data_IF_772038435409
#
_entry.id   IF_772038435409
#
_cell.length_a   1.000
_cell.length_b   1.000
_cell.length_c   1.000
_cell.angle_alpha   90.00
_cell.angle_beta   90.00
_cell.angle_gamma   90.00
#
_symmetry.space_group_name_H-M   'P 1'
#
loop_
_entity.id
_entity.type
_entity.pdbx_description
1 polymer ?
#
# COMPACT_ATOMS: atom_id res chain seq x y z
N UNK A 1 18.02 10.71 12.76
CA UNK A 1 17.68 9.27 13.31
C UNK A 1 19.22 8.58 13.52
N UNK A 2 18.89 8.11 14.68
CA UNK A 2 19.84 6.98 15.45
C UNK A 2 19.12 6.12 15.14
N UNK A 3 20.31 5.44 14.83
CA UNK A 3 19.72 3.75 14.72
C UNK A 3 21.21 2.72 15.53
N UNK A 4 20.47 1.87 16.15
CA UNK A 4 21.29 0.47 16.75
C UNK A 4 21.15 -0.40 16.08
N UNK A 5 21.89 -0.90 14.90
CA UNK A 5 22.67 -2.39 13.99
C UNK A 5 22.71 -3.54 15.02
N UNK A 6 21.62 -4.46 14.65
CA UNK A 6 21.85 -5.61 15.07
C UNK A 6 22.98 -6.79 13.81
N UNK A 7 23.92 -7.28 14.57
CA UNK A 7 24.42 -8.00 13.40
C UNK A 7 25.55 -7.03 12.66
N UNK A 8 25.85 -6.34 12.92
CA UNK A 8 26.61 -5.21 12.31
C UNK A 8 27.74 -5.69 11.48
N UNK A 9 28.23 -6.62 12.23
CA UNK A 9 29.73 -7.39 11.51
C UNK A 9 29.39 -8.21 10.65
N UNK A 10 28.22 -8.65 10.53
CA UNK A 10 27.25 -9.17 9.19
C UNK A 10 27.99 -8.67 8.08
N UNK A 11 27.68 -9.51 6.72
CA UNK A 11 27.88 -8.93 5.48
C UNK A 11 26.24 -7.83 5.66
N UNK A 12 25.41 -7.88 5.64
CA UNK A 12 24.31 -7.12 6.13
C UNK A 12 24.42 -6.01 6.88
N UNK A 13 24.68 -6.44 7.45
CA UNK A 13 25.32 -5.29 8.98
C UNK A 13 25.96 -4.08 8.18
N UNK A 14 27.14 -4.42 7.31
CA UNK A 14 27.81 -3.89 7.29
C UNK A 14 27.62 -2.99 5.86
N UNK A 15 27.03 -3.95 4.73
CA UNK A 15 26.27 -2.92 4.06
C UNK A 15 24.91 -1.79 4.62
N UNK A 16 24.07 -2.04 5.82
CA UNK A 16 23.73 -1.05 5.66
C UNK A 16 24.48 0.25 6.70
N UNK A 17 25.72 -0.46 7.17
CA UNK A 17 26.35 1.12 7.98
C UNK A 17 26.99 1.74 6.81
N UNK A 18 27.40 1.09 5.49
CA UNK A 18 27.69 1.86 4.70
C UNK A 18 26.56 2.62 3.92
N UNK A 19 25.68 2.31 4.14
CA UNK A 19 24.07 3.24 3.09
C UNK A 19 23.83 4.33 4.01
N UNK A 20 23.98 3.95 5.33
CA UNK A 20 23.59 5.29 6.90
C UNK A 20 24.60 5.69 6.45
N UNK A 21 25.88 5.73 6.42
CA UNK A 21 27.52 6.64 6.23
C UNK A 21 27.10 7.87 4.82
N UNK A 22 26.43 7.14 4.24
CA UNK A 22 25.85 7.61 2.66
C UNK A 22 24.74 8.58 2.61
N UNK A 23 23.75 8.23 3.63
CA UNK A 23 22.50 8.85 3.60
C UNK A 23 22.18 9.71 4.71
N UNK A 24 21.87 11.20 4.28
CA UNK A 24 21.47 12.23 5.12
C UNK A 24 20.41 12.03 6.14
N UNK A 25 20.25 12.61 7.35
CA UNK A 25 19.39 12.46 8.30
C UNK A 25 19.22 11.17 8.87
N UNK A 26 20.62 10.07 8.64
CA UNK A 26 20.62 9.08 9.27
C UNK A 26 22.16 8.99 9.89
N UNK A 27 22.11 8.61 11.49
CA UNK A 27 23.50 8.34 11.52
C UNK A 27 23.56 6.85 13.00
N UNK A 28 24.33 6.25 12.49
CA UNK A 28 24.86 4.77 13.25
C UNK A 28 25.22 5.15 14.73
N UNK A 29 24.17 4.68 15.66
CA UNK A 29 24.44 5.04 16.92
C UNK A 29 25.63 4.04 17.89
N UNK A 30 24.95 3.03 17.58
CA UNK A 30 26.06 1.64 18.32
C UNK A 30 25.82 0.45 17.04
N UNK A 31 26.74 -0.31 16.94
CA UNK A 31 26.56 -1.40 16.59
C UNK A 31 25.94 -2.64 17.71
N UNK A 32 25.36 -3.67 17.31
CA UNK A 32 25.08 -4.95 17.81
C UNK A 32 25.79 -6.79 17.79
N UNK A 33 26.82 -6.91 18.09
CA UNK A 33 27.36 -8.46 17.08
C UNK A 33 28.25 -9.38 18.62
N UNK A 34 28.22 -10.88 18.81
CA UNK A 34 28.34 -11.47 19.09
C UNK A 34 29.79 -11.25 19.22
N UNK A 35 30.65 -10.52 18.08
CA UNK A 35 32.25 -10.83 18.21
C UNK A 35 32.40 -9.48 17.97
N UNK A 36 32.36 -7.93 19.05
CA UNK A 36 32.39 -6.46 18.35
C UNK A 36 33.76 -6.05 17.88
N UNK A 37 34.86 -7.12 18.12
CA UNK A 37 35.93 -6.44 17.68
C UNK A 37 36.52 -7.20 15.95
N UNK A 38 35.44 -8.36 15.77
CA UNK A 38 35.76 -8.87 14.20
C UNK A 38 35.54 -7.90 13.06
N UNK A 39 35.18 -6.40 13.13
CA UNK A 39 35.84 -5.62 12.63
C UNK A 39 36.09 -4.02 12.51
N UNK A 40 36.85 -3.75 12.08
CA UNK A 40 37.17 -2.46 12.33
C UNK A 40 35.90 -1.25 12.38
N UNK A 41 34.80 -1.11 12.78
CA UNK A 41 34.04 0.30 12.89
C UNK A 41 33.84 1.41 12.86
N UNK A 42 33.46 2.82 12.27
CA UNK A 42 33.74 4.14 12.94
C UNK A 42 33.21 4.16 14.11
N UNK A 43 32.09 3.76 14.77
CA UNK A 43 31.43 3.63 15.42
C UNK A 43 31.29 2.88 16.82
N UNK A 44 30.80 2.39 18.08
CA UNK A 44 31.15 1.95 19.01
C UNK A 44 30.02 0.34 18.39
N UNK A 45 30.82 -1.18 18.94
CA UNK A 45 30.14 -1.84 18.93
C UNK A 45 29.94 -3.10 20.02
N UNK A 46 28.75 -3.25 20.42
CA UNK A 46 28.55 -3.92 21.73
C UNK A 46 27.97 -5.57 21.77
N UNK A 47 28.46 -5.79 22.82
CA UNK A 47 27.94 -7.75 23.09
C UNK A 47 26.42 -8.04 22.85
N UNK A 48 25.73 -6.47 23.36
CA UNK A 48 24.21 -6.62 23.87
C UNK A 48 23.74 -5.40 23.66
N UNK A 49 22.52 -5.19 23.17
CA UNK A 49 21.90 -4.12 22.52
C UNK A 49 21.14 -2.99 24.53
N UNK A 50 21.75 -3.58 25.44
CA UNK A 50 21.61 -3.26 26.50
C UNK A 50 22.30 -2.42 27.06
N UNK A 51 23.70 -2.67 26.49
CA UNK A 51 25.19 -2.30 26.74
C UNK A 51 24.94 -0.82 25.56
N UNK A 52 24.45 -0.31 24.81
CA UNK A 52 24.23 0.73 23.52
C UNK A 52 23.93 1.85 24.60
N UNK A 53 24.55 3.12 24.00
CA UNK A 53 23.79 4.24 24.91
C UNK A 53 22.71 4.57 24.62
N UNK A 54 22.23 5.47 25.16
CA UNK A 54 20.91 6.09 24.96
C UNK A 54 20.55 7.12 23.96
N UNK A 55 19.42 7.05 23.33
CA UNK A 55 19.22 8.32 22.42
C UNK A 55 19.27 7.35 20.85
N UNK A 56 18.32 6.33 20.97
CA UNK A 56 18.22 5.31 19.70
C UNK A 56 16.77 5.51 19.55
N UNK A 57 16.50 5.98 18.23
CA UNK A 57 15.31 6.51 17.25
C UNK A 57 14.86 4.81 16.83
N UNK A 58 15.66 3.80 16.80
CA UNK A 58 15.37 2.49 16.23
C UNK A 58 16.15 1.55 16.21
N UNK A 59 15.71 0.22 16.50
CA UNK A 59 16.95 -0.98 16.40
C UNK A 59 16.49 -1.32 15.13
N UNK A 60 17.62 -1.95 14.37
CA UNK A 60 17.15 -2.80 13.15
C UNK A 60 17.78 -3.70 13.02
N UNK A 61 17.31 -4.80 12.98
CA UNK A 61 17.96 -6.23 13.26
C UNK A 61 18.25 -6.84 12.05
N UNK A 62 19.44 -7.36 11.22
CA UNK A 62 19.70 -8.35 10.51
C UNK A 62 20.87 -9.52 10.93
N UNK A 63 20.60 -10.12 12.38
CA UNK A 63 21.45 -11.03 12.81
C UNK A 63 21.14 -12.33 12.70
N UNK A 64 20.73 -13.31 13.79
CA UNK A 64 20.50 -14.58 13.58
C UNK A 64 19.12 -14.60 14.76
N UNK A 65 18.20 -15.86 14.33
CA UNK A 65 16.73 -15.70 15.63
C UNK A 65 16.85 -15.58 17.18
N UNK A 66 18.56 -15.99 17.26
CA UNK A 66 19.16 -15.86 18.82
C UNK A 66 19.11 -14.82 19.66
N UNK A 67 19.11 -13.64 18.44
CA UNK A 67 19.14 -12.25 18.59
C UNK A 67 17.87 -11.87 19.30
N UNK A 68 16.70 -12.45 18.68
CA UNK A 68 15.69 -12.16 19.36
C UNK A 68 15.15 -11.68 20.64
N UNK A 69 15.34 -12.49 21.56
CA UNK A 69 14.70 -12.16 22.96
C UNK A 69 15.35 -10.76 23.45
N UNK A 70 17.28 -10.71 23.25
CA UNK A 70 17.80 -9.35 23.44
C UNK A 70 16.79 -8.34 23.34
N UNK A 71 16.69 -8.27 21.36
CA UNK A 71 16.83 -7.55 20.98
C UNK A 71 15.07 -6.86 21.06
N UNK A 72 14.18 -7.48 21.41
CA UNK A 72 13.10 -7.59 21.90
C UNK A 72 12.89 -7.20 23.26
N UNK A 73 13.29 -7.76 23.96
CA UNK A 73 13.32 -6.96 25.54
C UNK A 73 14.42 -5.94 25.44
N UNK A 74 15.48 -5.04 24.61
CA UNK A 74 15.72 -3.58 24.91
C UNK A 74 14.65 -2.92 24.10
N UNK A 75 13.96 -3.10 22.78
CA UNK A 75 13.59 -2.29 21.97
C UNK A 75 12.00 -1.98 23.39
N UNK A 76 11.45 -3.01 23.89
CA UNK A 76 10.62 -2.66 25.06
C UNK A 76 10.90 -2.11 26.15
N UNK A 77 11.72 -2.25 26.78
CA UNK A 77 12.59 -1.56 27.56
C UNK A 77 12.91 -0.20 27.34
N UNK A 78 13.21 0.56 26.50
CA UNK A 78 13.70 1.81 25.79
C UNK A 78 12.09 2.07 24.57
N UNK A 79 11.47 1.61 24.59
CA UNK A 79 9.89 1.83 24.74
C UNK A 79 10.24 2.62 22.68
N UNK A 80 11.16 2.10 21.74
CA UNK A 80 11.58 2.00 20.61
C UNK A 80 11.05 1.41 19.13
N UNK A 81 11.39 1.79 18.35
CA UNK A 81 10.55 0.98 16.72
C UNK A 81 11.82 0.04 17.07
N UNK A 82 11.33 -1.41 16.64
CA UNK A 82 11.78 -2.60 15.95
C UNK A 82 12.00 -2.97 14.28
N UNK A 83 12.65 -2.77 13.48
CA UNK A 83 13.06 -3.43 12.97
C UNK A 83 13.51 -4.99 12.57
N UNK A 84 12.81 -6.05 11.90
CA UNK A 84 13.12 -6.79 12.22
C UNK A 84 13.03 -7.72 10.88
N UNK A 85 14.48 -7.81 9.88
CA UNK A 85 14.79 -8.50 8.68
C UNK A 85 15.65 -9.82 8.81
N UNK A 86 15.54 -10.52 9.83
CA UNK A 86 16.41 -11.92 10.43
C UNK A 86 14.93 -12.72 9.98
N UNK A 87 15.42 -13.62 9.05
CA UNK A 87 14.49 -14.77 8.83
C UNK A 87 14.76 -16.30 9.56
N UNK A 88 13.84 -17.13 9.72
CA UNK A 88 13.87 -18.88 9.93
C UNK A 88 13.91 -18.56 11.78
N UNK A 89 12.76 -17.63 12.10
CA UNK A 89 11.84 -17.81 12.94
C UNK A 89 11.38 -18.77 13.09
N UNK A 90 10.54 -19.59 14.57
CA UNK A 90 9.77 -19.99 14.80
C UNK A 90 8.36 -20.34 15.15
N UNK A 91 7.27 -20.83 15.08
CA UNK A 91 6.05 -20.05 15.27
C UNK A 91 6.07 -19.45 16.19
N UNK A 92 6.89 -19.52 17.54
CA UNK A 92 6.98 -19.48 18.87
C UNK A 92 7.63 -18.13 18.59
N UNK A 93 8.82 -17.84 18.09
CA UNK A 93 9.12 -16.85 18.22
C UNK A 93 8.69 -15.81 17.73
N UNK A 94 7.66 -15.80 16.19
CA UNK A 94 6.59 -15.53 15.53
C UNK A 94 5.36 -14.66 17.02
N UNK A 95 4.88 -15.78 17.99
CA UNK A 95 4.02 -15.22 19.01
C UNK A 95 4.74 -14.34 19.61
N UNK A 96 6.33 -14.29 19.98
CA UNK A 96 6.28 -13.13 20.92
C UNK A 96 6.38 -12.01 20.01
N UNK A 97 6.79 -11.98 18.96
CA UNK A 97 6.93 -10.66 17.93
C UNK A 97 6.11 -10.33 18.13
N UNK A 98 4.30 -11.12 17.84
CA UNK A 98 3.50 -10.27 18.05
C UNK A 98 3.03 -9.74 19.09
N UNK A 99 3.24 -10.76 20.41
CA UNK A 99 3.20 -9.82 21.53
C UNK A 99 3.28 -8.66 22.24
N UNK A 100 4.74 -8.40 21.45
CA UNK A 100 6.02 -7.24 21.51
C UNK A 100 5.08 -6.12 20.91
N UNK A 101 4.72 -6.55 19.87
CA UNK A 101 3.89 -5.34 18.49
C UNK A 101 2.67 -4.55 19.50
N UNK A 102 2.05 -5.67 20.70
CA UNK A 102 1.01 -4.53 21.00
C UNK A 102 1.70 -3.32 22.12
N UNK A 103 2.56 -3.28 22.62
CA UNK A 103 3.46 -2.02 23.26
C UNK A 103 4.12 -1.43 22.15
N UNK A 104 4.94 -2.13 21.30
CA UNK A 104 6.16 -0.85 20.37
C UNK A 104 5.78 -1.17 18.79
N UNK A 105 6.25 -0.34 18.14
CA UNK A 105 5.96 -0.88 16.82
C UNK A 105 6.99 -1.04 16.39
N UNK A 106 6.40 -2.23 15.26
CA UNK A 106 7.42 -3.63 14.94
C UNK A 106 7.21 -3.69 13.59
N UNK A 107 8.49 -3.61 12.53
CA UNK A 107 8.47 -3.79 11.52
C UNK A 107 8.91 -5.65 11.18
N UNK A 108 8.76 -6.19 10.59
CA UNK A 108 9.01 -7.83 10.06
C UNK A 108 8.69 -7.67 9.11
N UNK A 109 9.57 -7.95 8.21
CA UNK A 109 9.49 -8.51 6.50
C UNK A 109 11.31 -9.40 6.09
N UNK A 110 10.60 -10.57 5.35
CA UNK A 110 11.60 -11.44 5.17
C UNK A 110 12.70 -10.62 4.38
N UNK A 111 12.10 -9.96 3.49
CA UNK A 111 12.62 -9.26 2.41
C UNK A 111 12.57 -8.05 2.33
N UNK A 112 13.78 -7.16 2.55
CA UNK A 112 13.41 -5.59 2.58
C UNK A 112 13.76 -4.71 1.22
N UNK A 113 13.54 -5.91 0.24
CA UNK A 113 13.61 -5.02 -1.21
C UNK A 113 12.31 -4.71 -1.27
N UNK A 114 12.44 -3.51 -1.45
CA UNK A 114 10.56 -3.20 -1.92
C UNK A 114 10.28 -3.45 -3.52
N UNK A 115 11.59 -3.69 -4.43
CA UNK A 115 11.08 -4.27 -5.68
C UNK A 115 11.13 -5.35 -6.33
N UNK A 116 11.34 -6.56 -4.80
CA UNK A 116 10.16 -8.18 -4.39
C UNK A 116 9.11 -7.95 -4.02
N UNK A 117 8.45 -7.22 -3.26
CA UNK A 117 7.28 -6.72 -2.60
C UNK A 117 6.12 -6.37 -3.76
N UNK A 118 6.91 -5.61 -4.35
CA UNK A 118 6.18 -4.48 -5.90
C UNK A 118 6.13 -6.23 -6.94
N UNK A 119 7.04 -6.61 -7.17
CA UNK A 119 7.03 -8.33 -7.68
C UNK A 119 5.58 -9.19 -7.18
N UNK A 120 5.85 -9.20 -5.83
CA UNK A 120 5.03 -10.42 -5.43
C UNK A 120 3.79 -9.08 -5.24
N UNK A 121 3.45 -8.56 -5.09
CA UNK A 121 2.09 -8.00 -5.40
C UNK A 121 1.58 -7.85 -7.19
N UNK A 122 2.41 -7.66 -8.33
CA UNK A 122 2.19 -8.04 -9.63
C UNK A 122 1.90 -9.33 -10.03
N UNK A 123 2.89 -10.26 -9.29
CA UNK A 123 2.41 -11.83 -9.41
C UNK A 123 1.01 -12.02 -8.74
N UNK A 124 0.83 -11.76 -7.45
CA UNK A 124 -0.61 -11.69 -6.96
C UNK A 124 -1.52 -11.46 -7.97
N UNK A 125 -1.85 -10.39 -8.59
CA UNK A 125 -2.63 -9.80 -9.03
C UNK A 125 -2.59 -10.47 -10.67
N UNK A 126 -1.57 -10.89 -11.31
CA UNK A 126 -1.56 -11.48 -12.40
C UNK A 126 -1.90 -13.25 -12.00
N UNK A 127 -1.94 -13.37 -11.15
CA UNK A 127 -2.32 -15.17 -10.71
C UNK A 127 -4.25 -15.10 -10.30
N UNK A 128 -4.43 -14.28 -9.86
CA UNK A 128 -5.69 -13.43 -9.39
C UNK A 128 -6.39 -13.78 -11.08
N UNK A 129 -6.33 -12.67 -12.00
CA UNK A 129 -6.28 -12.72 -12.93
C UNK A 129 -6.13 -13.91 -14.49
N UNK A 130 -5.09 -14.02 -14.32
CA UNK A 130 -4.86 -15.08 -15.36
C UNK A 130 -3.94 -16.67 -15.04
N UNK A 131 -4.19 -16.89 -13.56
CA UNK A 131 -3.10 -17.98 -12.86
C UNK A 131 -3.83 -19.37 -13.32
N UNK A 132 -5.20 -19.63 -13.37
CA UNK A 132 -5.59 -20.71 -13.88
C UNK A 132 -5.73 -21.31 -15.30
N UNK A 133 -5.88 -20.07 -15.90
CA UNK A 133 -5.36 -20.15 -17.68
C UNK A 133 -4.00 -20.23 -17.92
N UNK A 134 -3.35 -20.46 -17.06
CA UNK A 134 -1.60 -20.22 -17.13
C UNK A 134 -0.92 -21.25 -16.85
N UNK A 135 -0.20 -21.63 -16.98
CA UNK A 135 1.52 -22.65 -16.75
C UNK A 135 1.82 -21.60 -15.99
N UNK A 136 2.85 -22.12 -14.71
CA UNK A 136 3.31 -21.09 -14.18
C UNK A 136 4.83 -21.80 -13.35
N UNK A 137 5.98 -20.86 -13.69
CA UNK A 137 7.48 -21.04 -13.45
C UNK A 137 7.65 -20.01 -13.10
N UNK A 138 8.71 -20.49 -11.84
CA UNK A 138 9.41 -19.57 -11.01
C UNK A 138 11.36 -19.57 -11.74
N UNK A 139 12.15 -19.19 -11.58
CA UNK A 139 13.41 -18.95 -12.01
C UNK A 139 13.90 -18.16 -11.56
N UNK A 140 14.80 -18.64 -10.58
CA UNK A 140 15.74 -17.85 -9.55
C UNK A 140 17.51 -17.80 -9.91
N UNK A 141 17.57 -16.90 -9.84
CA UNK A 141 19.12 -16.75 -10.13
C UNK A 141 19.86 -16.52 -8.49
N UNK A 142 20.78 -16.84 -8.16
CA UNK A 142 22.24 -16.75 -6.94
C UNK A 142 23.45 -17.02 -7.18
N UNK A 143 24.57 -16.34 -6.76
CA UNK A 143 25.37 -16.39 -6.48
C UNK A 143 25.80 -18.32 -5.90
N UNK A 144 27.15 -18.55 -6.69
CA UNK A 144 27.29 -19.88 -6.32
C UNK A 144 27.33 -20.03 -4.81
N UNK A 145 27.82 -19.40 -3.65
CA UNK A 145 27.60 -19.73 -2.15
C UNK A 145 26.44 -20.06 -1.22
N UNK A 146 25.43 -19.83 -2.33
CA UNK A 146 23.80 -19.67 -2.03
C UNK A 146 23.66 -21.02 -1.72
N UNK A 147 23.54 -21.85 -0.57
CA UNK A 147 23.24 -23.28 0.49
C UNK A 147 21.78 -23.93 -0.29
N UNK A 148 20.78 -22.66 0.29
CA UNK A 148 19.03 -22.69 0.19
C UNK A 148 18.86 -22.99 -1.42
N UNK A 149 18.47 -23.93 -1.86
CA UNK A 149 17.61 -24.01 -3.26
C UNK A 149 16.18 -24.53 -3.18
N UNK A 150 15.29 -24.08 -3.72
CA UNK A 150 15.10 -22.87 -3.86
C UNK A 150 14.99 -21.85 -2.74
N UNK A 151 15.30 -20.25 -3.37
CA UNK A 151 15.21 -19.49 -2.10
C UNK A 151 14.29 -18.70 -1.45
N UNK A 152 14.27 -18.97 -0.40
CA UNK A 152 13.26 -18.09 0.32
C UNK A 152 12.41 -17.00 0.05
N UNK A 153 12.94 -16.42 -1.23
CA UNK A 153 11.73 -15.17 -2.08
C UNK A 153 11.30 -16.17 -2.95
N UNK A 154 11.77 -17.15 -3.65
CA UNK A 154 11.05 -17.83 -5.02
C UNK A 154 9.99 -18.61 -3.92
N UNK A 155 9.93 -19.09 -2.60
CA UNK A 155 9.07 -19.74 -2.12
C UNK A 155 8.51 -19.33 -1.41
N UNK A 156 8.24 -17.78 -1.20
CA UNK A 156 7.36 -16.66 -0.74
C UNK A 156 6.60 -16.10 -1.89
N UNK A 157 7.43 -15.81 -3.04
CA UNK A 157 6.41 -16.02 -4.91
C UNK A 157 5.65 -16.80 -5.21
N UNK A 158 6.16 -18.31 -4.84
CA UNK A 158 4.96 -19.27 -5.28
C UNK A 158 3.58 -19.60 -4.43
N UNK A 159 4.06 -19.34 -2.64
CA UNK A 159 2.81 -19.03 -1.58
C UNK A 159 2.21 -18.12 -2.12
N UNK A 160 2.66 -16.79 -2.82
CA UNK A 160 1.88 -15.60 -2.46
C UNK A 160 0.73 -15.99 -4.00
N UNK A 161 1.45 -16.83 -5.10
CA UNK A 161 0.59 -16.87 -6.25
C UNK A 161 0.08 -17.81 -5.92
N UNK A 162 -0.05 -18.90 -5.12
CA UNK A 162 -1.06 -20.02 -5.05
C UNK A 162 -2.32 -19.69 -3.90
N UNK A 163 -1.91 -18.49 -2.56
CA UNK A 163 -2.66 -18.03 -1.99
C UNK A 163 -3.73 -17.20 -2.90
N UNK A 164 -3.29 -16.36 -4.20
CA UNK A 164 -4.24 -15.56 -5.04
C UNK A 164 -5.42 -16.42 -5.99
N UNK A 165 -4.95 -17.59 -5.71
CA UNK A 165 -6.14 -18.79 -7.19
C UNK A 165 -6.96 -19.15 -6.18
N UNK A 166 -8.06 -20.06 -7.42
CA UNK A 166 -9.23 -20.24 -6.20
C UNK A 166 -8.49 -21.51 -5.85
N UNK A 167 -7.66 -22.08 -6.83
CA UNK A 167 -7.77 -23.89 -6.74
C UNK A 167 -5.91 -23.76 -6.82
N UNK A 168 -5.38 -23.64 -5.34
CA UNK A 168 -4.02 -23.82 -5.18
C UNK A 168 -3.50 -25.44 -6.12
N UNK A 169 -1.99 -24.71 -6.24
CA UNK A 169 -1.63 -25.62 -7.42
C UNK A 169 0.05 -26.33 -6.59
N UNK A 170 -0.03 -27.43 -6.70
CA UNK A 170 1.78 -28.09 -6.56
C UNK A 170 2.61 -27.52 -6.82
N UNK A 171 3.54 -27.74 -5.93
CA UNK A 171 4.92 -26.66 -5.87
C UNK A 171 6.08 -28.06 -6.66
N UNK A 172 6.63 -28.04 -7.75
CA UNK A 172 7.34 -28.82 -8.21
C UNK A 172 9.15 -28.31 -8.42
N UNK A 173 9.95 -28.86 -7.95
CA UNK A 173 11.28 -28.16 -7.55
C UNK A 173 12.07 -28.98 -8.99
N UNK A 174 12.42 -28.32 -10.07
CA UNK A 174 13.15 -28.74 -11.18
C UNK A 174 12.20 -29.83 -11.88
N UNK A 175 12.88 -30.19 -13.49
CA UNK A 175 12.35 -31.52 -13.96
C UNK A 175 13.00 -32.58 -14.60
N UNK A 176 14.16 -32.43 -14.57
CA UNK A 176 15.14 -33.26 -14.82
C UNK A 176 14.84 -34.84 -14.54
N UNK A 177 14.26 -35.34 -13.64
CA UNK A 177 13.82 -36.13 -12.65
C UNK A 177 12.98 -37.06 -13.82
N UNK A 178 12.09 -36.20 -14.47
CA UNK A 178 10.53 -36.65 -14.59
C UNK A 178 10.67 -37.00 -16.48
N UNK A 179 9.85 -37.65 -16.83
CA UNK A 179 10.27 -38.01 -18.18
C UNK A 179 8.36 -37.83 -18.52
N UNK A 180 7.89 -37.26 -17.42
CA UNK A 180 6.29 -36.80 -18.09
C UNK A 180 6.22 -35.79 -18.64
N UNK A 181 4.88 -35.49 -18.89
CA UNK A 181 4.19 -34.11 -19.75
C UNK A 181 3.92 -33.69 -18.43
N UNK A 182 3.54 -32.14 -18.68
CA UNK A 182 3.10 -31.07 -17.72
C UNK A 182 1.95 -31.20 -16.67
N UNK A 183 1.63 -31.35 -15.57
CA UNK A 183 0.07 -31.84 -15.25
C UNK A 183 0.25 -29.97 -14.81
N UNK A 184 -0.89 -29.90 -13.68
CA UNK A 184 -1.26 -28.80 -13.04
C UNK A 184 -0.33 -28.35 -11.72
N UNK A 185 1.14 -27.58 -12.06
CA UNK A 185 1.88 -27.42 -11.34
C UNK A 185 2.28 -26.15 -10.93
N UNK A 186 3.25 -25.18 -10.09
CA UNK A 186 4.25 -24.25 -10.47
C UNK A 186 5.15 -24.73 -9.96
N UNK A 187 6.36 -24.44 -11.53
CA UNK A 187 7.76 -25.37 -11.40
C UNK A 187 8.57 -24.06 -10.61
N UNK A 188 9.53 -24.56 -10.16
CA UNK A 188 10.59 -23.57 -9.23
C UNK A 188 11.92 -23.92 -9.80
N UNK A 189 12.88 -23.11 -10.36
CA UNK A 189 14.04 -23.60 -10.53
C UNK A 189 15.27 -22.66 -10.37
N UNK A 190 16.10 -23.35 -9.72
CA UNK A 190 17.12 -22.55 -8.98
C UNK A 190 18.96 -22.17 -9.99
N UNK A 191 19.03 -21.25 -10.35
CA UNK A 191 20.33 -21.26 -10.87
C UNK A 191 21.44 -20.53 -10.19
N UNK A 192 22.55 -21.23 -9.96
CA UNK A 192 23.54 -21.03 -9.19
C UNK A 192 25.02 -20.65 -9.90
N UNK A 193 25.30 -19.57 -9.88
CA UNK A 193 26.70 -18.70 -10.74
C UNK A 193 26.75 -17.58 -10.11
N UNK A 194 28.18 -17.41 -10.70
CA UNK A 194 29.08 -16.12 -10.13
C UNK A 194 28.67 -15.64 -8.57
N UNK A 195 28.47 -13.99 -8.78
CA UNK A 195 28.21 -13.24 -7.81
C UNK A 195 26.94 -12.69 -7.65
N UNK A 196 25.61 -13.10 -8.33
CA UNK A 196 24.55 -12.85 -8.46
C UNK A 196 23.92 -12.53 -7.30
N UNK A 197 23.64 -11.23 -6.86
CA UNK A 197 22.76 -10.90 -5.37
C UNK A 197 21.48 -11.74 -5.23
N UNK A 198 20.58 -11.82 -6.50
CA UNK A 198 19.25 -12.33 -6.23
C UNK A 198 18.36 -12.07 -7.43
N UNK A 199 17.78 -12.93 -8.29
CA UNK A 199 17.17 -12.08 -9.52
C UNK A 199 15.83 -13.40 -9.28
N UNK A 200 14.86 -12.65 -9.89
CA UNK A 200 13.94 -13.45 -9.82
C UNK A 200 12.71 -13.43 -11.00
N UNK A 201 12.63 -14.37 -11.90
CA UNK A 201 11.17 -14.33 -12.54
C UNK A 201 10.51 -15.01 -12.38
N UNK A 202 8.80 -14.29 -12.70
CA UNK A 202 7.51 -15.02 -12.61
C UNK A 202 7.24 -15.40 -14.22
N UNK A 203 7.01 -16.12 -14.28
CA UNK A 203 6.24 -16.35 -15.72
C UNK A 203 4.76 -16.92 -15.82
N UNK A 204 3.87 -16.36 -16.61
CA UNK A 204 2.72 -17.09 -17.05
C UNK A 204 2.90 -17.09 -18.01
N UNK A 205 2.50 -18.26 -18.53
CA UNK A 205 2.83 -19.21 -20.09
C UNK A 205 1.69 -19.41 -20.47
N UNK A 206 0.80 -19.13 -21.32
CA UNK A 206 -0.91 -19.80 -22.16
C UNK A 206 0.02 -20.22 -23.50
N UNK A 207 -0.48 -20.96 -24.26
CA UNK A 207 -0.48 -21.31 -26.03
C UNK A 207 0.62 -20.16 -26.67
N UNK A 208 0.01 -19.13 -26.80
CA UNK A 208 0.28 -17.73 -27.50
C UNK A 208 1.12 -16.60 -27.30
N UNK A 209 1.32 -16.32 -25.89
CA UNK A 209 1.93 -15.64 -25.23
C UNK A 209 2.43 -15.88 -23.71
N UNK A 210 3.56 -15.41 -23.76
CA UNK A 210 4.27 -15.01 -22.37
C UNK A 210 4.06 -13.76 -21.32
N UNK A 211 3.89 -13.41 -20.51
CA UNK A 211 3.68 -12.67 -19.20
C UNK A 211 5.17 -13.07 -18.43
N UNK A 212 6.27 -12.02 -18.64
CA UNK A 212 7.39 -12.07 -17.31
C UNK A 212 7.31 -10.82 -16.47
N UNK A 213 7.56 -11.70 -15.38
CA UNK A 213 7.53 -10.25 -14.32
C UNK A 213 9.14 -10.72 -13.02
N UNK A 214 9.49 -9.65 -13.90
CA UNK A 214 11.06 -9.77 -13.50
C UNK A 214 12.30 -9.27 -12.63
N UNK A 215 12.39 -9.75 -11.53
CA UNK A 215 13.15 -8.80 -10.40
C UNK A 215 14.95 -8.92 -10.84
N UNK A 216 15.32 -7.65 -10.58
CA UNK A 216 17.20 -8.11 -10.87
C UNK A 216 17.70 -7.18 -9.58
N UNK A 217 18.28 -8.30 -8.82
CA UNK A 217 18.80 -7.21 -7.76
C UNK A 217 20.41 -7.09 -7.83
N UNK A 218 20.91 -5.88 -8.45
CA UNK A 218 22.28 -5.37 -8.79
C UNK A 218 22.86 -5.62 -7.84
N UNK A 219 22.96 -5.09 -6.23
CA UNK A 219 23.62 -5.13 -4.99
C UNK A 219 23.01 -5.14 -3.86
N UNK A 220 23.23 -6.31 -2.64
CA UNK A 220 22.59 -6.14 -2.04
C UNK A 220 22.18 -4.52 -0.85
N UNK A 221 22.74 -3.71 -1.44
CA UNK A 221 22.28 -2.19 -1.04
C UNK A 221 20.66 -2.06 -0.95
N UNK A 222 20.23 -2.44 -2.04
CA UNK A 222 18.49 -2.54 -1.82
C UNK A 222 17.43 -3.25 -0.59
N UNK A 223 18.34 -3.85 -0.22
CA UNK A 223 17.56 -4.71 1.02
C UNK A 223 18.02 -3.43 2.47
N UNK A 224 19.46 -2.80 2.62
CA UNK A 224 19.59 -1.95 3.48
C UNK A 224 18.55 -0.62 3.40
N UNK A 225 18.86 -0.15 2.16
CA UNK A 225 17.57 0.98 1.68
C UNK A 225 16.24 1.06 2.21
N UNK A 226 15.73 -0.26 1.97
CA UNK A 226 14.63 -1.03 2.57
C UNK A 226 14.47 -1.29 3.72
N UNK A 227 15.04 -1.33 4.56
CA UNK A 227 15.65 -1.10 6.00
C UNK A 227 15.15 0.17 6.42
N UNK A 228 16.11 1.40 5.71
CA UNK A 228 16.44 2.55 5.99
C UNK A 228 15.01 3.00 6.02
N UNK A 229 14.02 2.82 4.61
CA UNK A 229 12.65 3.06 4.68
C UNK A 229 11.50 2.63 5.78
N UNK A 230 11.67 1.22 6.07
CA UNK A 230 11.08 0.90 6.95
C UNK A 230 11.69 1.25 8.49
N UNK A 231 12.43 1.60 8.42
CA UNK A 231 12.58 2.64 9.64
C UNK A 231 12.17 3.64 10.10
N UNK A 232 12.23 4.90 8.48
CA UNK A 232 11.67 6.08 8.33
C UNK A 232 10.10 5.91 8.47
N UNK A 233 9.30 4.74 8.18
CA UNK A 233 8.23 4.29 8.34
C UNK A 233 7.67 3.77 9.89
N UNK A 234 8.16 3.13 10.14
CA UNK A 234 7.83 2.62 11.95
C UNK A 234 8.07 3.87 12.51
N UNK A 235 8.71 4.42 12.74
CA UNK A 235 9.26 6.04 14.08
C UNK A 235 8.08 6.68 14.10
N UNK A 236 7.05 6.85 13.15
CA UNK A 236 6.24 7.49 12.82
C UNK A 236 4.78 6.92 13.39
N UNK A 237 4.21 5.55 13.70
CA UNK A 237 3.67 4.30 13.82
C UNK A 237 3.44 4.37 15.24
N UNK A 238 1.92 4.23 15.68
CA UNK A 238 1.39 3.57 17.13
C UNK A 238 2.01 2.30 17.25
N UNK A 239 2.01 1.77 18.26
CA UNK A 239 2.22 0.08 18.59
C UNK A 239 1.35 -0.47 17.50
N UNK A 240 2.31 -1.60 17.05
CA UNK A 240 1.53 -2.13 16.22
C UNK A 240 2.25 -3.63 15.34
N UNK A 241 2.29 -4.90 14.35
CA UNK A 241 2.83 -5.45 13.50
C UNK A 241 3.12 -4.95 12.27
N UNK A 242 3.90 -4.37 11.43
CA UNK A 242 3.75 -3.81 10.33
C UNK A 242 4.62 -4.85 9.35
N UNK A 243 4.39 -4.42 7.94
CA UNK A 243 5.61 -5.11 6.98
C UNK A 243 5.83 -4.71 6.02
N UNK A 244 5.94 -4.80 4.44
CA UNK A 244 6.18 -4.21 3.28
C UNK A 244 5.28 -3.95 2.88
N UNK A 245 4.06 -4.99 2.91
CA UNK A 245 2.55 -4.39 2.46
C UNK A 245 2.07 -3.44 3.45
N UNK A 246 2.58 -3.09 4.27
CA UNK A 246 1.73 -1.69 5.11
C UNK A 246 2.77 -0.49 4.39
N UNK A 247 3.98 -0.60 4.46
CA UNK A 247 5.23 0.76 3.89
C UNK A 247 4.55 0.73 2.30
N UNK A 248 4.14 0.11 1.76
CA UNK A 248 4.37 0.45 0.05
C UNK A 248 2.48 0.69 -0.26
N UNK A 249 1.32 -0.12 0.79
CA UNK A 249 0.02 0.66 0.44
C UNK A 249 -0.24 2.32 1.89
N UNK A 250 1.34 2.79 1.72
CA UNK A 250 0.67 4.24 2.80
C UNK A 250 -0.29 5.23 2.27
N UNK A 251 -0.08 5.15 0.95
CA UNK A 251 -1.17 6.12 0.65
C UNK A 251 -2.35 5.39 0.38
N UNK A 252 -3.45 6.33 1.27
CA UNK A 252 -4.93 5.89 1.47
C UNK A 252 -5.30 6.53 0.55
N UNK A 253 -5.15 6.62 -0.44
CA UNK A 253 -5.46 7.63 -2.12
C UNK A 253 -3.94 7.23 -2.77
N UNK A 254 -4.90 6.82 -3.78
CA UNK A 254 -3.96 6.72 -4.93
C UNK A 254 -4.07 7.81 -6.07
N UNK A 255 -5.20 7.90 -6.15
CA UNK A 255 -5.27 9.01 -7.58
C UNK A 255 -6.55 9.38 -7.06
N UNK A 256 -6.52 10.93 -8.18
CA UNK A 256 -7.00 11.76 -7.76
C UNK A 256 -7.66 11.86 -9.15
N UNK A 257 -8.58 11.74 -9.39
CA UNK A 257 -9.38 12.79 -11.16
C UNK A 257 -9.76 13.70 -10.40
N UNK A 258 -10.16 14.90 -11.71
CA UNK A 258 -11.16 16.06 -12.07
C UNK A 258 -11.62 15.95 -12.91
N UNK A 259 -12.91 16.33 -13.19
CA UNK A 259 -13.76 16.42 -14.45
C UNK A 259 -13.93 18.08 -13.59
N UNK A 260 -13.61 19.19 -14.62
CA UNK A 260 -14.23 20.35 -15.16
C UNK A 260 -15.07 20.67 -15.15
N UNK A 261 -16.06 21.49 -15.11
CA UNK A 261 -17.25 21.93 -16.06
C UNK A 261 -18.35 21.05 -15.99
N UNK A 262 -18.60 21.27 -14.69
CA UNK A 262 -19.99 20.11 -13.82
C UNK A 262 -20.90 21.62 -13.17
N UNK A 263 -22.05 21.29 -13.65
CA UNK A 263 -22.96 21.90 -12.61
C UNK A 263 -23.76 21.17 -11.79
N UNK A 264 -24.48 21.91 -10.87
CA UNK A 264 -25.45 20.93 -9.82
C UNK A 264 -26.87 21.40 -10.05
N UNK A 265 -27.66 20.96 -9.84
CA UNK A 265 -28.93 21.07 -9.38
C UNK A 265 -29.94 20.20 -8.16
N UNK A 266 -30.11 20.78 -7.27
CA UNK A 266 -30.59 20.90 -5.72
C UNK A 266 -32.27 20.73 -6.00
N UNK A 267 -33.29 20.04 -6.26
CA UNK A 267 -34.66 19.66 -5.91
C UNK A 267 -35.27 19.55 -4.02
N UNK A 268 -35.31 20.77 -3.48
CA UNK A 268 -34.97 20.73 -2.01
C UNK A 268 -36.65 20.33 -1.77
N UNK A 269 -36.78 19.97 -0.93
CA UNK A 269 -38.23 19.33 -0.63
C UNK A 269 -39.20 18.50 -1.76
N UNK A 270 -38.22 17.67 -2.01
CA UNK A 270 -38.90 17.10 -2.72
C UNK A 270 -39.89 15.85 -1.92
N UNK A 271 -41.28 15.18 -2.58
CA UNK A 271 -41.75 14.63 -1.94
C UNK A 271 -41.00 13.16 -1.95
N UNK A 272 -41.15 12.83 -0.36
CA UNK A 272 -40.28 11.16 -0.21
C UNK A 272 -41.18 9.68 -0.70
N UNK A 273 -41.14 9.42 -1.85
CA UNK A 273 -42.07 8.73 -2.94
C UNK A 273 -41.07 8.16 -3.87
N UNK A 274 -41.25 6.69 -4.34
CA UNK A 274 -40.55 5.98 -5.52
C UNK A 274 -41.23 7.13 -6.50
N UNK A 275 -41.81 7.14 -7.13
CA UNK A 275 -42.36 7.95 -7.96
C UNK A 275 -42.21 9.54 -8.11
N UNK A 276 -41.88 10.17 -7.18
CA UNK A 276 -41.25 11.50 -7.49
C UNK A 276 -39.58 11.39 -7.89
N UNK A 277 -38.96 10.91 -6.76
CA UNK A 277 -37.72 10.05 -7.47
C UNK A 277 -37.45 10.16 -8.74
N UNK A 278 -38.25 8.51 -9.06
CA UNK A 278 -38.20 7.98 -10.56
C UNK A 278 -38.76 8.96 -11.57
N UNK A 279 -39.57 9.80 -11.54
CA UNK A 279 -39.96 11.18 -12.23
C UNK A 279 -38.86 11.78 -12.90
N UNK A 280 -37.82 12.65 -11.81
CA UNK A 280 -37.03 12.94 -11.60
C UNK A 280 -35.83 12.57 -12.79
N UNK A 281 -35.60 11.31 -12.84
CA UNK A 281 -34.40 10.79 -13.38
C UNK A 281 -34.77 10.30 -14.73
N UNK A 282 -36.13 9.97 -14.91
CA UNK A 282 -37.23 10.05 -15.96
C UNK A 282 -36.88 10.95 -17.27
N UNK A 283 -37.02 12.33 -16.75
CA UNK A 283 -36.85 13.17 -17.30
C UNK A 283 -35.91 13.95 -17.62
N UNK A 284 -34.93 13.66 -17.04
CA UNK A 284 -33.34 13.51 -17.45
C UNK A 284 -33.27 12.92 -18.69
N UNK A 285 -33.11 11.85 -18.71
CA UNK A 285 -33.20 11.02 -19.48
C UNK A 285 -33.88 11.03 -21.17
N UNK A 286 -34.90 11.36 -20.88
CA UNK A 286 -35.88 12.28 -21.70
C UNK A 286 -35.23 13.48 -22.56
N UNK A 287 -34.43 13.68 -22.15
CA UNK A 287 -33.55 14.84 -22.60
C UNK A 287 -31.90 14.21 -23.24
N UNK A 288 -31.79 13.13 -23.04
CA UNK A 288 -30.45 12.85 -22.77
C UNK A 288 -29.00 13.41 -22.58
N UNK A 289 -29.34 13.95 -21.11
CA UNK A 289 -28.46 14.77 -20.30
C UNK A 289 -28.43 13.13 -19.13
N UNK A 290 -26.44 13.57 -19.15
CA UNK A 290 -26.05 12.39 -18.11
C UNK A 290 -25.81 12.56 -17.04
N UNK A 291 -26.14 12.24 -15.68
CA UNK A 291 -26.33 12.95 -14.01
C UNK A 291 -24.78 11.79 -13.38
N UNK A 292 -24.00 12.30 -13.25
CA UNK A 292 -23.18 11.53 -12.44
C UNK A 292 -22.94 11.36 -10.59
N UNK A 293 -23.12 12.24 -9.73
CA UNK A 293 -22.80 12.57 -8.25
C UNK A 293 -24.64 12.42 -8.37
N UNK A 294 -25.10 11.35 -7.07
CA UNK A 294 -26.39 11.66 -6.92
C UNK A 294 -26.33 11.75 -5.27
N UNK A 295 -26.52 12.78 -5.02
CA UNK A 295 -26.80 12.39 -3.40
C UNK A 295 -27.88 12.70 -2.86
N UNK A 296 -28.97 12.06 -2.26
CA UNK A 296 -30.03 12.06 -1.46
C UNK A 296 -29.57 12.25 0.19
N UNK A 297 -30.56 13.51 1.04
CA UNK A 297 -30.94 13.37 2.02
C UNK A 297 -31.52 12.52 2.94
N UNK A 298 -31.69 12.11 3.61
CA UNK A 298 -32.58 11.12 5.05
C UNK A 298 -33.60 11.58 5.01
N UNK A 299 -34.85 10.77 4.57
CA UNK A 299 -36.02 11.80 5.08
C UNK A 299 -36.89 12.56 6.28
N UNK A 300 -37.23 14.15 5.93
CA UNK A 300 -37.55 14.52 7.04
C UNK A 300 -39.18 15.09 6.75
N UNK A 301 -39.50 14.75 7.73
CA UNK A 301 -41.23 15.49 7.93
C UNK A 301 -41.82 15.03 6.22
N UNK A 302 -41.63 13.58 5.59
CA UNK A 302 -41.98 13.22 3.86
C UNK A 302 -41.05 13.45 3.33
N UNK A 303 -40.47 14.94 3.57
CA UNK A 303 -39.53 15.05 2.18
C UNK A 303 -38.09 14.88 2.17
N UNK A 304 -37.36 15.08 1.11
CA UNK A 304 -36.07 14.99 0.64
C UNK A 304 -35.64 16.05 -0.15
N UNK A 305 -33.98 16.00 -0.04
CA UNK A 305 -33.33 17.15 -0.74
C UNK A 305 -32.44 16.50 -1.62
N UNK A 306 -33.30 16.16 -3.37
CA UNK A 306 -31.93 15.11 -3.90
C UNK A 306 -31.18 16.50 -5.08
N UNK A 307 -29.75 16.29 -4.72
CA UNK A 307 -29.10 17.19 -5.52
C UNK A 307 -28.35 16.27 -6.16
N UNK A 308 -27.37 16.75 -7.64
CA UNK A 308 -26.95 15.97 -8.44
C UNK A 308 -26.45 16.97 -9.48
N UNK A 309 -25.47 16.03 -9.55
CA UNK A 309 -24.52 16.87 -10.67
C UNK A 309 -24.67 16.46 -12.18
N UNK A 310 -24.30 17.54 -13.33
CA UNK A 310 -24.43 16.98 -14.30
C UNK A 310 -23.47 18.07 -15.38
N UNK A 311 -23.10 17.41 -16.53
CA UNK A 311 -22.61 18.72 -17.33
C UNK A 311 -23.25 20.16 -17.59
N UNK A 312 -22.55 21.29 -17.30
CA UNK A 312 -22.63 22.21 -17.46
C UNK A 312 -23.29 23.18 -18.60
N UNK A 313 -22.90 22.47 -19.66
CA UNK A 313 -23.30 22.26 -20.45
C UNK A 313 -25.15 22.25 -21.14
N UNK A 314 -25.63 21.11 -19.73
CA UNK A 314 -26.75 20.88 -19.64
C UNK A 314 -27.68 21.40 -18.87
N UNK A 315 -26.82 22.70 -17.67
CA UNK A 315 -27.77 22.81 -17.01
C UNK A 315 -29.46 23.89 -17.73
N UNK A 316 -29.05 24.77 -18.48
CA UNK A 316 -30.48 25.11 -19.20
C UNK A 316 -31.44 24.43 -19.07
N UNK A 317 -31.27 23.18 -19.91
CA UNK A 317 -31.72 22.33 -20.44
C UNK A 317 -32.88 21.88 -19.82
N UNK A 318 -32.05 21.17 -18.26
CA UNK A 318 -32.18 20.52 -17.57
C UNK A 318 -33.13 21.06 -16.68
N UNK A 319 -32.72 22.28 -16.08
CA UNK A 319 -33.84 23.29 -15.38
C UNK A 319 -35.21 23.53 -16.22
N UNK A 320 -35.31 24.09 -17.85
CA UNK A 320 -36.56 23.82 -17.92
C UNK A 320 -37.41 22.64 -17.93
N UNK A 321 -36.64 21.34 -17.60
CA UNK A 321 -37.91 20.52 -17.49
C UNK A 321 -38.55 20.64 -16.27
N UNK A 322 -37.70 20.92 -14.92
CA UNK A 322 -38.04 20.68 -14.17
C UNK A 322 -38.61 22.28 -13.42
N UNK A 323 -39.27 22.96 -14.22
CA UNK A 323 -40.14 24.15 -13.55
C UNK A 323 -41.42 23.58 -13.49
N UNK A 324 -41.47 21.96 -13.65
CA UNK A 324 -43.12 21.32 -12.89
C UNK A 324 -43.54 20.94 -11.81
N UNK A 325 -41.99 20.69 -11.13
CA UNK A 325 -41.60 20.28 -10.04
C UNK A 325 -41.90 21.20 -9.17
N UNK A 326 -42.07 22.78 -8.96
CA UNK A 326 -42.38 23.77 -8.46
C UNK A 326 -43.61 24.10 -7.94
N UNK A 327 -44.32 23.40 -8.75
CA UNK A 327 -45.68 23.09 -8.37
C UNK A 327 -46.23 22.40 -6.87
N UNK A 328 -45.65 21.50 -6.57
CA UNK A 328 -44.76 20.56 -5.51
C UNK A 328 -45.00 21.37 -4.52
N UNK A 329 -44.38 22.73 -4.40
CA UNK A 329 -43.92 23.00 -3.37
C UNK A 329 -42.18 23.17 -3.34
N UNK A 330 -41.51 22.17 -4.56
CA UNK A 330 -40.03 22.23 -4.62
C UNK A 330 -39.14 23.52 -4.64
N UNK A 331 -38.55 23.41 -4.01
CA UNK A 331 -37.38 24.67 -4.54
C UNK A 331 -36.47 23.82 -5.09
N UNK A 332 -35.84 24.41 -6.53
CA UNK A 332 -34.92 24.16 -7.83
C UNK A 332 -33.89 25.19 -7.18
N UNK A 333 -32.67 24.59 -7.01
CA UNK A 333 -31.39 25.49 -6.58
C UNK A 333 -30.44 24.92 -7.70
N UNK A 334 -29.82 26.02 -8.44
CA UNK A 334 -29.19 25.95 -9.20
C UNK A 334 -27.41 26.04 -8.62
N UNK A 335 -26.46 25.55 -9.25
CA UNK A 335 -25.21 25.99 -8.92
C UNK A 335 -24.48 25.91 -10.45
N UNK A 336 -23.78 26.51 -10.85
CA UNK A 336 -22.97 26.59 -12.11
C UNK A 336 -21.34 26.75 -11.67
N UNK A 337 -20.51 26.60 -12.57
CA UNK A 337 -18.93 26.25 -12.18
C UNK A 337 -18.56 25.13 -11.43
N UNK A 338 -18.83 24.17 -11.60
CA UNK A 338 -18.31 23.29 -10.21
C UNK A 338 -17.36 22.69 -10.91
N UNK A 339 -16.33 22.34 -10.31
CA UNK A 339 -15.53 20.91 -10.62
C UNK A 339 -15.52 19.78 -9.55
N UNK A 340 -15.90 18.83 -10.51
CA UNK A 340 -15.58 17.24 -9.42
C UNK A 340 -14.40 16.55 -8.91
N UNK A 341 -14.12 16.52 -7.88
CA UNK A 341 -12.77 16.32 -7.53
C UNK A 341 -13.53 14.29 -7.23
N UNK A 342 -12.51 13.20 -7.36
CA UNK A 342 -12.68 11.95 -6.96
C UNK A 342 -11.26 12.11 -6.59
N UNK A 343 -11.35 11.45 -5.52
CA UNK A 343 -10.26 10.39 -4.53
C UNK A 343 -10.21 9.32 -4.52
N UNK A 344 -9.65 8.56 -4.51
CA UNK A 344 -9.58 6.79 -4.70
C UNK A 344 -8.20 6.35 -4.40
N UNK A 345 -8.66 5.10 -3.67
CA UNK A 345 -7.37 4.23 -3.53
C UNK A 345 -7.85 3.12 -2.84
N UNK A 346 -7.37 1.92 -2.90
CA UNK A 346 -7.99 0.77 -2.47
C UNK A 346 -7.85 0.32 -1.04
N UNK A 347 -7.12 0.69 -0.31
CA UNK A 347 -7.06 0.85 0.86
C UNK A 347 -7.60 1.43 1.88
N UNK A 348 -8.35 2.89 0.98
CA UNK A 348 -9.48 3.46 1.77
C UNK A 348 -10.44 2.64 2.96
N UNK A 349 -10.55 1.56 2.31
CA UNK A 349 -12.14 1.01 3.36
C UNK A 349 -11.45 0.43 4.57
N UNK A 350 -10.53 0.19 4.69
CA UNK A 350 -9.53 -0.62 6.09
C UNK A 350 -8.62 0.60 6.85
N UNK A 351 -8.58 1.57 6.33
CA UNK A 351 -7.73 2.76 6.62
C UNK A 351 -8.71 4.02 7.32
N UNK A 352 -8.96 3.96 8.66
CA UNK A 352 -9.56 5.12 9.18
C UNK A 352 -8.89 6.31 8.87
N UNK A 353 -9.59 7.72 9.09
CA UNK A 353 -8.50 9.22 9.11
C UNK A 353 -8.93 9.96 7.99
N UNK A 354 -9.19 8.95 6.37
CA UNK A 354 -9.06 9.52 5.26
C UNK A 354 -9.54 10.99 5.23
N UNK A 355 -11.13 10.65 5.30
CA UNK A 355 -12.12 11.87 5.36
C UNK A 355 -11.96 13.18 6.08
N UNK A 356 -11.26 12.58 7.47
CA UNK A 356 -10.99 13.92 8.71
C UNK A 356 -9.81 14.41 8.15
N UNK A 357 -8.76 13.84 7.38
CA UNK A 357 -7.50 14.56 6.78
C UNK A 357 -8.18 15.15 5.24
N UNK A 358 -8.37 14.67 4.30
CA UNK A 358 -9.20 15.19 3.34
C UNK A 358 -10.16 16.26 3.83
N UNK A 359 -10.92 16.50 4.50
CA UNK A 359 -11.87 17.68 5.11
C UNK A 359 -11.13 18.75 5.64
N UNK A 360 -10.32 18.65 6.67
CA UNK A 360 -9.24 18.88 6.87
C UNK A 360 -8.64 19.92 6.67
N UNK A 361 -7.40 19.15 5.28
CA UNK A 361 -6.71 20.04 4.57
C UNK A 361 -7.51 21.29 3.55
N UNK A 362 -8.43 20.60 3.49
CA UNK A 362 -9.32 21.18 2.59
C UNK A 362 -9.88 22.52 3.66
N UNK A 363 -10.44 22.47 5.09
CA UNK A 363 -10.71 23.31 5.62
C UNK A 363 -9.45 24.44 5.77
N UNK A 364 -8.20 24.08 6.10
CA UNK A 364 -7.06 25.24 6.48
C UNK A 364 -6.72 25.93 5.24
N UNK A 365 -7.25 25.49 3.63
CA UNK A 365 -7.36 26.37 2.72
C UNK A 365 -8.49 27.29 2.51
N UNK A 366 -9.55 27.06 3.36
CA UNK A 366 -11.17 27.43 3.47
C UNK A 366 -12.25 26.99 2.05
N UNK A 367 -11.59 26.00 1.50
CA UNK A 367 -12.11 25.57 0.18
C UNK A 367 -13.39 24.76 0.76
N UNK A 368 -14.52 25.33 0.15
CA UNK A 368 -15.50 24.64 0.79
C UNK A 368 -16.22 23.11 -0.35
N UNK A 369 -16.84 22.43 -0.27
CA UNK A 369 -17.16 21.74 -0.69
C UNK A 369 -18.86 21.25 -0.80
N UNK A 370 -19.07 21.45 -2.16
CA UNK A 370 -20.62 21.72 -2.54
C UNK A 370 -21.64 20.32 -2.54
N UNK A 371 -21.61 19.27 -2.31
CA UNK A 371 -21.62 18.11 -2.18
C UNK A 371 -20.36 16.76 -2.25
N UNK A 372 -20.99 15.56 -1.62
CA UNK A 372 -20.13 14.45 -1.61
C UNK A 372 -20.68 13.67 -1.68
N UNK A 373 -20.65 12.10 -2.08
CA UNK A 373 -20.46 10.60 -2.18
C UNK A 373 -19.63 10.03 -1.85
N UNK A 374 -19.93 9.03 -1.42
CA UNK A 374 -18.65 8.13 -0.77
C UNK A 374 -19.33 6.68 -0.90
N UNK A 375 -18.06 5.81 -1.59
CA UNK A 375 -17.95 4.80 -1.31
C UNK A 375 -16.98 4.04 -0.61
N UNK A 376 -16.62 2.49 -0.45
CA UNK A 376 -15.37 2.02 0.37
C UNK A 376 -13.85 2.31 0.15
N UNK A 377 -14.00 2.63 -1.39
CA UNK A 377 -12.76 2.77 -2.10
C UNK A 377 -12.47 4.13 -2.87
N UNK A 378 -13.57 4.98 -2.78
CA UNK A 378 -13.69 6.67 -3.41
C UNK A 378 -14.39 7.84 -2.76
N UNK A 379 -14.00 8.59 -2.53
CA UNK A 379 -14.52 9.82 -1.86
C UNK A 379 -14.80 10.85 -3.64
N UNK A 380 -16.43 10.76 -3.97
CA UNK A 380 -16.58 11.99 -4.70
C UNK A 380 -17.08 13.47 -4.35
N UNK A 381 -16.93 14.99 -4.62
CA UNK A 381 -16.93 15.78 -4.28
C UNK A 381 -16.86 16.51 -5.24
N UNK A 382 -17.75 17.89 -5.16
CA UNK A 382 -17.56 19.03 -5.79
C UNK A 382 -16.87 20.55 -4.84
N UNK A 383 -15.86 20.82 -6.21
CA UNK A 383 -15.54 22.09 -5.58
C UNK A 383 -15.86 23.26 -6.95
N UNK A 384 -15.84 24.43 -6.31
CA UNK A 384 -15.70 25.87 -7.24
C UNK A 384 -15.02 25.44 -8.02
N UNK A 385 -15.08 25.90 -9.48
CA UNK A 385 -14.29 25.68 -10.54
C UNK A 385 -13.22 26.44 -11.02
N UNK A 386 -12.92 27.43 -10.17
CA UNK A 386 -12.00 28.71 -9.62
C UNK A 386 -10.52 28.13 -9.19
N UNK A 387 -11.32 27.40 -7.96
CA UNK A 387 -10.03 26.72 -7.26
C UNK A 387 -10.44 25.18 -7.26
N UNK A 388 -10.62 24.59 -8.36
CA UNK A 388 -10.68 23.07 -8.42
C UNK A 388 -8.90 22.44 -8.40
N UNK A 389 -8.25 23.42 -9.25
CA UNK A 389 -7.16 23.36 -9.28
C UNK A 389 -6.20 23.21 -7.61
N UNK A 390 -6.15 24.14 -7.09
CA UNK A 390 -5.67 24.58 -5.44
C UNK A 390 -6.12 23.41 -5.05
N UNK A 391 -7.25 22.97 -4.71
CA UNK A 391 -8.22 21.85 -4.00
C UNK A 391 -7.18 20.26 -4.66
N UNK A 392 -6.78 20.23 -5.85
CA UNK A 392 -6.51 18.88 -6.42
C UNK A 392 -4.82 19.23 -5.63
N UNK A 393 -4.13 19.92 -5.39
CA UNK A 393 -2.58 20.51 -5.10
C UNK A 393 -3.21 19.99 -3.49
N UNK A 394 -3.02 20.31 -2.83
CA UNK A 394 -4.08 20.21 -1.50
C UNK A 394 -4.28 18.99 -0.56
N UNK A 395 -4.82 18.08 -2.10
CA UNK A 395 -5.50 16.46 -2.03
C UNK A 395 -4.24 16.36 -1.83
N UNK A 396 -3.15 16.16 -3.43
CA UNK A 396 -1.47 15.68 -3.43
C UNK A 396 -1.02 15.53 -2.36
N UNK A 397 -0.82 17.07 -1.97
CA UNK A 397 0.29 17.38 -0.60
C UNK A 397 -0.16 16.22 0.98
N UNK A 398 -1.79 16.50 0.92
CA UNK A 398 -2.08 15.93 1.96
C UNK A 398 -1.78 14.14 1.98
N UNK A 399 -1.73 13.74 1.14
CA UNK A 399 -1.36 12.31 0.84
C UNK A 399 -0.45 11.89 0.50
N UNK A 400 0.81 12.35 0.41
CA UNK A 400 1.84 12.18 -0.23
C UNK A 400 1.89 11.96 -1.91
N UNK A 401 1.16 12.19 -2.49
CA UNK A 401 0.63 12.28 -3.88
C UNK A 401 2.02 12.44 -4.88
#
# INVERSE_FOLDING_TARGET
MNIIICGVNGRMGQTLAQVIAETEGFTVLAGVDKDPDAVNNSFPVFKSPFECPDGADVLIDFSRPEALPANLGYAQHKNIPLVIATTGYTEEDKAEIKLSSEHIPIFMAANMSVGVSLQMELARRAAEFWGEDCDIEIVERHHNRKVDAPSGTALALAECINNAMMSPKPLLCGRCSRSESRGREIGVHAVRGGTIPGDHTVMFISTDEILEIKHIAQSPRIFALGALRAAGFICSRPPGLYNMTDMIQQNAITNIYKDDGQAMITLANLPFSPQAIASVFSDIAAVGVKVDIISQTSPFNGRVGLSFSLPRADLKRSLKQREKFKKDGVEIIATDALSKLTVEGPVMESQSGVSARLFGAMAEKGIAISIITTSETKISFCVESERSTEAVGIVASAFYL
#
